data_IF_716066245330
#
_entry.id   IF_716066245330
#
_cell.length_a   1.000
_cell.length_b   1.000
_cell.length_c   1.000
_cell.angle_alpha   90.00
_cell.angle_beta   90.00
_cell.angle_gamma   90.00
#
_symmetry.space_group_name_H-M   'P 1'
#
loop_
_entity.id
_entity.type
_entity.pdbx_description
1 polymer ?
#
# COMPACT_ATOMS: atom_id res chain seq x y z
N UNK A 1 -4.82 20.85 -17.02
CA UNK A 1 -5.25 19.27 -17.87
C UNK A 1 -6.42 18.79 -16.58
N UNK A 2 -7.31 18.16 -16.95
CA UNK A 2 -8.11 17.65 -16.47
C UNK A 2 -7.48 16.62 -15.48
N UNK A 3 -7.72 16.29 -14.52
CA UNK A 3 -7.37 15.33 -13.34
C UNK A 3 -7.93 14.08 -13.60
N UNK A 4 -7.78 13.45 -14.46
CA UNK A 4 -8.18 11.70 -14.85
C UNK A 4 -8.24 11.59 -13.73
N UNK A 5 -9.45 10.30 -13.54
CA UNK A 5 -9.04 8.90 -12.56
C UNK A 5 -9.25 7.76 -13.53
N UNK A 6 -8.12 6.83 -12.78
CA UNK A 6 -8.36 5.74 -13.77
C UNK A 6 -8.62 4.45 -12.65
N UNK A 7 -9.19 3.18 -13.22
CA UNK A 7 -9.32 1.92 -12.18
C UNK A 7 -7.96 1.19 -12.31
N UNK A 8 -7.71 0.36 -11.02
CA UNK A 8 -6.62 0.12 -10.63
C UNK A 8 -6.83 -1.10 -10.34
N UNK A 9 -6.64 -2.67 -10.28
CA UNK A 9 -6.44 -3.53 -9.35
C UNK A 9 -5.68 -3.35 -8.41
N UNK A 10 -5.76 -2.92 -7.29
CA UNK A 10 -4.68 -3.47 -5.97
C UNK A 10 -4.71 -4.08 -5.24
N UNK A 11 -3.62 -4.50 -4.30
CA UNK A 11 -3.49 -5.21 -3.53
C UNK A 11 -2.51 -4.80 -2.31
N UNK A 12 -2.95 -4.80 -1.15
CA UNK A 12 -1.40 -5.20 -0.17
C UNK A 12 -0.99 -6.68 -0.23
N UNK A 13 0.45 -6.93 -0.02
CA UNK A 13 1.32 -8.18 0.36
C UNK A 13 2.05 -8.15 1.31
N UNK A 14 2.29 -9.54 1.91
CA UNK A 14 3.11 -9.78 2.98
C UNK A 14 4.04 -10.80 2.07
N UNK A 15 5.57 -10.52 2.49
CA UNK A 15 6.06 -11.87 1.91
C UNK A 15 5.84 -12.16 0.41
N UNK A 16 5.32 -11.17 -0.06
CA UNK A 16 4.68 -11.60 -1.54
C UNK A 16 3.33 -12.75 -1.67
N UNK A 17 2.63 -12.78 -0.60
CA UNK A 17 1.05 -12.91 -0.90
C UNK A 17 0.26 -12.03 -0.24
N UNK A 18 -1.18 -11.18 -1.14
CA UNK A 18 -2.07 -11.20 -0.52
C UNK A 18 -2.62 -10.92 1.03
N UNK A 19 -2.30 -10.20 1.47
CA UNK A 19 -2.40 -9.81 3.06
C UNK A 19 -3.93 -10.14 3.38
N UNK A 20 -4.41 -11.06 4.23
CA UNK A 20 -5.54 -11.19 4.65
C UNK A 20 -5.43 -11.37 6.21
N UNK A 21 -6.64 -10.39 6.88
CA UNK A 21 -5.95 -9.88 8.28
C UNK A 21 -7.72 -9.86 9.14
N UNK A 22 -7.99 -10.67 10.15
CA UNK A 22 -9.79 -10.88 10.57
C UNK A 22 -10.14 -10.97 9.61
N UNK A 23 -10.21 -12.04 8.41
CA UNK A 23 -11.27 -12.17 7.34
C UNK A 23 -11.35 -10.98 6.18
N UNK A 24 -10.40 -10.06 6.37
CA UNK A 24 -10.59 -9.12 5.50
C UNK A 24 -9.12 -9.50 4.28
N UNK A 25 -9.80 -9.27 3.10
CA UNK A 25 -8.73 -9.85 1.89
C UNK A 25 -8.63 -8.21 1.48
N UNK A 26 -7.03 -8.13 1.62
CA UNK A 26 -6.59 -6.59 1.49
C UNK A 26 -6.44 -6.98 -0.11
N UNK A 27 -7.09 -6.84 -1.65
CA UNK A 27 -7.61 -6.60 -2.40
C UNK A 27 -8.63 -6.14 -3.49
N UNK A 28 -8.65 -4.99 -4.11
CA UNK A 28 -9.91 -4.82 -4.56
C UNK A 28 -9.73 -3.36 -5.71
N UNK A 29 -10.70 -2.87 -6.74
CA UNK A 29 -10.48 -1.92 -7.82
C UNK A 29 -10.73 -0.41 -6.62
N UNK A 30 -9.26 0.19 -7.30
CA UNK A 30 -9.29 1.73 -6.47
C UNK A 30 -9.65 2.65 -7.54
N UNK A 31 -10.13 3.63 -7.52
CA UNK A 31 -9.77 5.16 -8.27
C UNK A 31 -8.76 5.61 -7.85
N UNK A 32 -7.63 6.13 -8.93
CA UNK A 32 -6.56 6.64 -8.44
C UNK A 32 -6.40 7.60 -9.50
N UNK A 33 -5.54 8.95 -9.08
CA UNK A 33 -5.37 9.57 -10.22
C UNK A 33 -4.55 9.10 -11.34
N UNK A 34 -4.62 9.71 -12.34
CA UNK A 34 -4.16 8.89 -13.50
C UNK A 34 -2.92 9.43 -13.87
N UNK A 35 -2.42 10.75 -13.60
CA UNK A 35 -1.37 11.42 -13.45
C UNK A 35 -0.73 12.25 -12.47
N UNK A 36 0.64 12.39 -12.14
CA UNK A 36 1.08 12.89 -11.32
C UNK A 36 2.40 12.16 -10.55
N UNK A 37 3.41 12.75 -9.80
CA UNK A 37 4.28 11.96 -9.25
C UNK A 37 3.49 11.32 -7.66
N UNK A 38 2.62 11.72 -7.05
CA UNK A 38 2.16 11.15 -6.26
C UNK A 38 0.82 10.30 -6.35
N UNK A 39 0.67 9.95 -7.90
CA UNK A 39 -0.98 9.45 -8.10
C UNK A 39 -0.76 7.97 -7.03
N UNK A 40 0.13 7.19 -6.21
CA UNK A 40 -0.01 5.84 -5.61
C UNK A 40 0.04 6.52 -4.28
N UNK A 41 0.45 7.92 -4.11
CA UNK A 41 0.64 7.82 -2.56
C UNK A 41 -0.77 7.42 -1.64
N UNK A 42 -1.43 7.33 -1.76
CA UNK A 42 -2.87 6.90 -1.15
C UNK A 42 -2.46 5.60 -0.50
N UNK A 43 -1.80 4.57 -1.86
CA UNK A 43 -1.39 3.14 -1.33
C UNK A 43 -0.39 3.37 -0.79
N UNK A 44 0.22 3.61 -0.72
CA UNK A 44 1.90 4.36 0.00
C UNK A 44 1.51 4.75 1.64
N UNK A 45 0.46 5.29 1.79
CA UNK A 45 0.07 5.51 3.31
C UNK A 45 -0.58 4.22 3.99
N UNK A 46 -1.59 3.87 2.75
CA UNK A 46 -2.03 2.77 2.97
C UNK A 46 -1.38 1.38 3.70
N UNK A 47 -0.23 1.16 2.89
CA UNK A 47 0.97 0.40 3.18
C UNK A 47 1.64 0.91 4.63
N UNK A 48 1.85 1.79 4.18
CA UNK A 48 2.86 2.00 5.62
C UNK A 48 1.87 2.11 6.98
N UNK A 49 0.58 2.56 7.10
CA UNK A 49 -0.41 2.37 8.23
C UNK A 49 -0.15 0.74 8.78
N UNK A 50 -0.38 -0.26 7.64
CA UNK A 50 -0.70 -1.51 7.98
C UNK A 50 0.85 -2.02 8.58
N UNK A 51 2.00 -1.92 7.78
CA UNK A 51 3.06 -2.30 8.01
C UNK A 51 3.66 -2.06 9.76
N UNK A 52 3.52 -0.90 10.26
CA UNK A 52 3.36 0.06 11.32
C UNK A 52 2.59 -1.14 12.32
N UNK A 53 1.68 -1.65 12.02
CA UNK A 53 0.24 -2.07 12.53
C UNK A 53 0.89 -3.88 13.10
N UNK A 54 1.12 -4.46 11.59
CA UNK A 54 1.63 -5.57 11.93
C UNK A 54 3.43 -5.80 12.00
N UNK A 55 4.53 -4.34 11.86
CA UNK A 55 5.58 -4.60 12.73
C UNK A 55 6.57 -5.41 11.57
N UNK A 56 5.86 -4.93 10.13
CA UNK A 56 6.17 -6.42 9.33
C UNK A 56 5.88 -4.78 8.23
N UNK A 57 7.34 -5.51 6.81
CA UNK A 57 7.37 -4.69 5.34
C UNK A 57 6.20 -5.15 4.69
N UNK A 58 5.43 -4.15 4.38
CA UNK A 58 3.91 -4.58 3.48
C UNK A 58 4.10 -3.28 2.08
N UNK A 59 4.11 -4.66 0.96
CA UNK A 59 4.04 -4.49 -0.04
C UNK A 59 2.82 -4.21 -0.64
N UNK A 60 2.58 -2.62 -1.26
CA UNK A 60 1.40 -2.16 -2.66
C UNK A 60 1.56 -2.34 -4.09
N UNK A 61 1.23 -2.97 -4.39
CA UNK A 61 0.79 -3.23 -5.89
C UNK A 61 -0.69 -2.05 -6.88
N UNK A 62 -0.48 -1.67 -7.86
CA UNK A 62 -1.46 -1.42 -8.47
C UNK A 62 -1.08 -1.25 -10.10
N UNK A 63 -2.32 -2.18 -10.51
CA UNK A 63 -2.22 -3.10 -12.09
C UNK A 63 -3.69 -2.30 -12.88
N UNK A 64 -3.21 -1.44 -13.23
CA UNK A 64 -4.42 -0.92 -14.65
C UNK A 64 -4.38 -1.93 -15.90
N UNK A 65 -5.44 -2.08 -17.00
CA UNK A 65 -5.24 -2.67 -17.92
C UNK A 65 -5.04 -2.47 -18.70
N UNK A 66 -3.97 -3.36 -19.58
CA UNK A 66 -2.78 -2.81 -20.60
C UNK A 66 -1.70 -1.78 -20.05
N UNK A 67 -1.37 -1.86 -18.88
CA UNK A 67 -0.25 -1.21 -18.11
C UNK A 67 0.49 -2.27 -17.17
N UNK A 68 2.01 -2.20 -17.18
CA UNK A 68 2.81 -2.68 -16.35
C UNK A 68 2.41 -2.09 -15.07
N UNK A 69 2.33 -3.88 -13.94
CA UNK A 69 2.05 -3.61 -12.52
C UNK A 69 2.99 -2.30 -12.37
N UNK A 70 2.50 -1.34 -11.26
CA UNK A 70 3.44 -0.54 -10.10
C UNK A 70 3.41 -1.58 -9.16
N UNK A 71 4.42 -0.81 -8.36
CA UNK A 71 4.78 -1.49 -6.89
C UNK A 71 5.48 -0.74 -5.92
N UNK A 72 5.23 -0.57 -4.74
CA UNK A 72 6.44 -0.19 -3.91
C UNK A 72 6.01 -0.95 -2.27
N UNK A 73 7.27 -1.00 -1.83
CA UNK A 73 7.25 -1.78 0.01
C UNK A 73 7.95 -0.44 1.16
N UNK A 74 6.67 -0.30 1.44
CA UNK A 74 6.84 0.31 3.00
C UNK A 74 6.96 -0.58 4.29
N UNK A 75 8.17 0.12 4.63
CA UNK A 75 8.67 -0.55 5.83
C UNK A 75 8.25 0.02 7.00
N UNK A 76 7.95 -0.55 8.11
CA UNK A 76 7.58 -0.44 9.82
C UNK A 76 7.94 0.87 9.91
N UNK A 77 7.88 1.89 10.65
CA UNK A 77 8.64 2.48 11.27
C UNK A 77 9.39 1.79 12.45
N UNK A 78 10.44 2.49 12.89
CA UNK A 78 11.63 2.36 13.81
C UNK A 78 10.56 2.29 15.13
N UNK A 79 10.41 1.20 15.86
CA UNK A 79 9.62 0.96 17.32
C UNK A 79 10.69 1.77 17.83
N UNK A 80 9.60 2.83 18.59
CA UNK A 80 10.70 3.75 19.60
C UNK A 80 11.04 2.85 20.66
N UNK A 81 12.38 2.65 21.00
CA UNK A 81 12.90 1.85 21.79
C UNK A 81 13.26 2.61 23.62
N UNK A 82 12.51 3.80 23.43
CA UNK A 82 12.51 5.16 24.45
C UNK A 82 11.54 5.10 25.54
N UNK A 83 10.76 4.18 25.90
CA UNK A 83 9.64 4.15 26.96
C UNK A 83 9.28 2.98 27.67
N UNK A 84 10.24 2.34 28.06
CA UNK A 84 10.30 1.34 29.36
C UNK A 84 11.95 1.68 29.99
N UNK A 85 12.06 2.70 30.32
CA UNK A 85 12.78 3.27 31.46
C UNK A 85 11.62 3.66 32.68
N UNK A 86 12.01 2.10 33.64
CA UNK A 86 11.03 2.39 35.00
C UNK A 86 12.16 2.78 36.24
#
# INVERSE_FOLDING_TARGET
MRRGTREYETALLVNGEVLVQDGVVYRGLTMLHEEGEDRFAPLERWAKGVAESLGEPVTWRAKAKNEPEVRGTAQPGEVPQNRLAL
#
